data_IF_011791908966
#
_entry.id   IF_011791908966
#
_cell.length_a   1.000
_cell.length_b   1.000
_cell.length_c   1.000
_cell.angle_alpha   90.00
_cell.angle_beta   90.00
_cell.angle_gamma   90.00
#
_symmetry.space_group_name_H-M   'P 1'
#
loop_
_entity.id
_entity.type
_entity.pdbx_description
1 polymer ?
#
# COMPACT_ATOMS: atom_id res chain seq x y z
N UNK A 1 7.09 -18.11 12.78
CA UNK A 1 7.92 -18.64 11.41
C UNK A 1 8.12 -18.17 10.33
N UNK A 2 8.38 -17.45 10.23
CA UNK A 2 8.60 -16.26 8.86
C UNK A 2 10.15 -16.60 8.54
N UNK A 3 9.73 -17.77 7.57
CA UNK A 3 11.20 -17.82 7.01
C UNK A 3 11.75 -16.92 6.62
N UNK A 4 13.14 -16.69 6.19
CA UNK A 4 14.24 -15.96 5.21
C UNK A 4 13.31 -15.62 3.66
N UNK A 5 12.24 -16.07 3.22
CA UNK A 5 11.85 -16.15 1.80
C UNK A 5 10.18 -15.12 1.68
N UNK A 6 10.46 -13.93 3.21
CA UNK A 6 8.93 -13.11 2.81
C UNK A 6 9.03 -12.21 2.11
N UNK A 7 9.69 -12.58 0.78
CA UNK A 7 9.18 -11.63 -0.68
C UNK A 7 7.86 -12.55 -1.08
N UNK A 8 6.28 -11.52 -1.25
CA UNK A 8 5.51 -12.46 -2.23
C UNK A 8 6.18 -12.52 -3.66
N UNK A 9 6.06 -14.15 -4.13
CA UNK A 9 6.56 -14.38 -5.17
C UNK A 9 5.31 -14.08 -6.13
N UNK A 10 5.92 -12.64 -6.73
CA UNK A 10 5.07 -12.53 -7.86
C UNK A 10 5.14 -13.40 -9.27
N UNK A 11 4.94 -14.42 -9.44
CA UNK A 11 5.63 -15.82 -10.57
C UNK A 11 4.79 -14.67 -12.13
N UNK A 12 3.62 -14.20 -11.81
CA UNK A 12 3.23 -13.49 -13.38
C UNK A 12 4.12 -12.17 -13.24
N UNK A 13 4.99 -11.60 -12.92
CA UNK A 13 5.95 -10.39 -13.48
C UNK A 13 6.54 -10.63 -14.33
N UNK A 14 7.02 -12.11 -14.61
CA UNK A 14 7.80 -12.60 -15.88
C UNK A 14 7.27 -12.50 -17.41
N UNK A 15 5.85 -12.51 -17.53
CA UNK A 15 4.89 -12.60 -18.72
C UNK A 15 5.08 -11.09 -19.17
N UNK A 16 4.46 -11.21 -20.93
CA UNK A 16 4.69 -10.16 -21.49
C UNK A 16 3.26 -9.05 -21.28
N UNK A 17 3.29 -7.67 -20.70
CA UNK A 17 2.33 -7.13 -20.20
C UNK A 17 1.60 -6.67 -21.43
N UNK A 18 -0.15 -7.05 -20.81
CA UNK A 18 -0.88 -6.60 -22.14
C UNK A 18 -1.11 -4.91 -22.33
N UNK A 19 -1.16 -4.43 -23.31
CA UNK A 19 -0.71 -2.87 -23.60
C UNK A 19 -1.76 -1.91 -22.25
N UNK A 20 -2.62 -2.57 -22.05
CA UNK A 20 -3.56 -1.97 -20.80
C UNK A 20 -3.19 -1.99 -19.42
N UNK A 21 -2.11 -3.28 -18.86
CA UNK A 21 -1.36 -3.25 -17.84
C UNK A 21 -0.12 -2.52 -18.02
N UNK A 22 0.45 -1.99 -19.01
CA UNK A 22 1.60 -1.16 -19.02
C UNK A 22 1.46 -0.11 -17.55
N UNK A 23 2.20 -0.04 -16.64
CA UNK A 23 2.09 1.04 -15.12
C UNK A 23 3.58 1.87 -15.29
N UNK A 24 3.74 2.97 -14.70
CA UNK A 24 5.08 2.99 -14.46
C UNK A 24 5.60 3.78 -15.67
N UNK A 25 7.07 3.21 -15.73
CA UNK A 25 7.80 3.85 -16.95
C UNK A 25 7.71 3.16 -18.62
N UNK A 26 6.97 2.21 -18.58
CA UNK A 26 6.33 1.72 -19.75
C UNK A 26 5.35 2.63 -20.59
N UNK A 27 4.34 3.34 -19.59
CA UNK A 27 3.60 4.52 -20.07
C UNK A 27 4.26 5.67 -20.24
N UNK A 28 5.11 6.16 -19.37
CA UNK A 28 6.14 7.04 -19.58
C UNK A 28 6.64 7.33 -20.85
N UNK A 29 7.12 6.52 -21.69
CA UNK A 29 8.06 7.00 -22.79
C UNK A 29 9.30 7.90 -22.92
N UNK A 30 9.14 8.78 -24.00
CA UNK A 30 9.94 9.67 -23.94
C UNK A 30 8.91 11.17 -23.78
N UNK A 31 8.05 11.17 -22.91
CA UNK A 31 7.53 12.12 -22.74
C UNK A 31 7.46 12.79 -21.34
N UNK A 32 8.13 14.02 -21.59
CA UNK A 32 8.28 14.78 -20.35
C UNK A 32 7.09 15.18 -19.66
N UNK A 33 6.81 14.41 -18.37
CA UNK A 33 5.85 14.32 -17.63
C UNK A 33 5.92 15.31 -16.44
N UNK A 34 7.15 16.15 -15.98
CA UNK A 34 7.38 17.11 -14.69
C UNK A 34 6.46 17.83 -14.26
N UNK A 35 5.69 18.72 -14.98
CA UNK A 35 4.72 19.32 -14.52
C UNK A 35 3.46 19.06 -14.71
N UNK A 36 3.30 17.57 -15.02
CA UNK A 36 1.56 16.90 -15.11
C UNK A 36 1.21 16.29 -14.15
N UNK A 37 2.56 14.99 -13.21
CA UNK A 37 2.64 13.98 -11.97
C UNK A 37 3.31 14.87 -10.88
N UNK A 38 3.22 14.00 -10.11
CA UNK A 38 3.94 13.75 -8.88
C UNK A 38 5.51 13.34 -9.09
N UNK A 39 6.18 14.44 -8.57
CA UNK A 39 7.35 14.03 -8.12
C UNK A 39 7.68 13.10 -6.84
N UNK A 40 8.51 11.58 -6.95
CA UNK A 40 8.32 11.42 -5.47
C UNK A 40 9.09 12.12 -4.40
N UNK A 41 9.72 13.25 -4.35
CA UNK A 41 10.22 14.51 -3.67
C UNK A 41 9.09 15.61 -3.33
N UNK A 42 7.79 15.50 -4.08
CA UNK A 42 6.56 16.37 -3.63
C UNK A 42 5.50 15.49 -2.77
N UNK A 43 5.61 14.42 -3.06
CA UNK A 43 5.29 13.09 -1.52
C UNK A 43 5.23 13.48 -0.43
N UNK A 44 4.36 13.93 0.38
CA UNK A 44 4.59 13.76 1.35
C UNK A 44 4.55 12.99 2.64
N UNK A 45 5.52 12.95 3.62
CA UNK A 45 5.88 11.74 4.34
C UNK A 45 4.60 11.03 4.71
N UNK A 46 2.94 11.98 5.37
CA UNK A 46 1.93 11.88 6.09
C UNK A 46 1.29 12.73 5.92
N UNK A 47 -0.12 12.81 5.77
CA UNK A 47 -0.82 11.53 5.03
C UNK A 47 -0.63 10.92 3.55
N UNK A 48 -0.98 9.59 3.36
CA UNK A 48 -0.76 9.20 2.28
C UNK A 48 -1.68 10.11 0.95
N UNK A 49 -1.21 10.37 0.21
CA UNK A 49 -2.60 10.89 -0.77
C UNK A 49 -3.26 10.09 -1.68
N UNK A 50 -3.25 9.13 -1.30
CA UNK A 50 -3.53 8.10 -2.54
C UNK A 50 -4.25 6.76 -1.53
N UNK A 51 -5.16 6.25 -2.10
CA UNK A 51 -6.07 5.39 -1.28
C UNK A 51 -6.15 3.98 -2.31
N UNK A 52 -6.25 3.04 -1.30
CA UNK A 52 -5.69 2.01 -1.75
C UNK A 52 -7.41 1.17 -1.55
N UNK A 53 -8.23 1.21 -2.55
CA UNK A 53 -9.64 0.55 -2.26
C UNK A 53 -10.18 0.06 -3.60
N UNK A 54 -11.47 -0.62 -3.56
CA UNK A 54 -11.62 -1.06 -4.79
C UNK A 54 -12.00 0.04 -5.93
N UNK A 55 -12.46 1.20 -5.28
CA UNK A 55 -12.84 2.43 -5.84
C UNK A 55 -11.06 3.16 -6.09
N UNK A 56 -10.44 3.06 -5.00
CA UNK A 56 -9.58 3.20 -5.53
C UNK A 56 -9.00 4.71 -5.30
N UNK A 57 -7.82 5.97 -5.48
CA UNK A 57 -8.14 7.06 -6.10
C UNK A 57 -7.27 8.12 -5.48
N UNK A 58 -7.28 9.10 -4.90
CA UNK A 58 -7.27 10.48 -4.12
C UNK A 58 -7.81 10.88 -3.10
N UNK A 59 -6.78 10.76 -2.14
CA UNK A 59 -7.78 11.91 -0.87
C UNK A 59 -7.27 12.50 -0.90
N UNK A 60 -8.40 13.59 -1.08
CA UNK A 60 -8.92 14.99 -1.17
C UNK A 60 -8.68 15.93 0.14
N UNK A 61 -8.60 15.66 0.90
CA UNK A 61 -8.55 16.40 2.63
C UNK A 61 -7.20 15.46 2.90
N UNK A 62 -6.60 14.69 2.52
CA UNK A 62 -5.02 14.80 2.44
C UNK A 62 -4.00 15.95 1.39
N UNK A 63 -4.44 15.68 0.40
CA UNK A 63 -4.15 17.12 -0.77
C UNK A 63 -4.11 18.29 0.37
N UNK A 64 -5.39 18.90 0.47
CA UNK A 64 -5.49 19.74 0.66
C UNK A 64 -4.81 20.12 2.32
N UNK A 65 -4.76 19.66 2.91
CA UNK A 65 -4.02 19.21 4.04
C UNK A 65 -2.26 19.66 4.26
N UNK A 66 -1.90 18.97 3.07
CA UNK A 66 -0.13 19.02 2.75
C UNK A 66 -0.29 20.20 1.56
N UNK A 67 -1.02 20.22 1.00
CA UNK A 67 -0.94 21.19 -0.31
C UNK A 67 -0.64 20.94 -1.12
N UNK A 68 -0.99 19.91 -1.74
CA UNK A 68 -0.92 19.23 -2.90
C UNK A 68 -1.68 19.27 -3.51
N UNK A 69 -1.64 19.66 -4.95
CA UNK A 69 -2.43 19.88 -6.02
C UNK A 69 -3.35 18.98 -6.33
N UNK A 70 -4.72 18.26 -6.12
CA UNK A 70 -5.58 17.29 -6.56
C UNK A 70 -5.20 16.99 -7.88
N UNK A 71 -5.35 18.01 -8.70
CA UNK A 71 -5.10 17.58 -10.31
C UNK A 71 -4.23 16.42 -10.85
N UNK A 72 -2.81 17.18 -9.88
CA UNK A 72 -1.54 16.27 -10.16
C UNK A 72 -1.42 15.16 -9.45
N UNK A 73 -2.26 14.53 -8.76
CA UNK A 73 -2.14 13.38 -7.79
C UNK A 73 -3.29 12.70 -8.69
N UNK A 74 -4.61 13.25 -8.94
CA UNK A 74 -5.41 12.54 -9.76
C UNK A 74 -4.61 11.55 -11.52
N UNK A 75 -3.85 13.18 -11.71
CA UNK A 75 -2.94 12.98 -13.11
C UNK A 75 -1.91 11.88 -12.99
N UNK A 76 -1.45 11.81 -11.19
CA UNK A 76 -0.56 10.40 -11.29
C UNK A 76 -0.61 9.40 -11.56
N UNK A 77 -1.76 8.78 -10.59
CA UNK A 77 -2.60 7.77 -10.98
C UNK A 77 -2.76 7.63 -12.56
N UNK A 78 -3.58 8.54 -13.44
CA UNK A 78 -3.99 8.20 -14.73
C UNK A 78 -3.24 8.12 -15.85
N UNK A 79 -1.85 8.93 -15.30
CA UNK A 79 -0.58 8.77 -16.62
C UNK A 79 0.09 7.72 -16.40
N UNK A 80 0.59 6.93 -15.00
CA UNK A 80 1.25 6.39 -14.88
C UNK A 80 0.64 5.19 -14.60
N UNK A 81 -1.04 5.20 -15.08
CA UNK A 81 -2.14 3.94 -15.18
C UNK A 81 -1.44 2.65 -13.71
N UNK A 82 -1.46 3.71 -12.50
CA UNK A 82 -1.45 2.84 -10.92
C UNK A 82 -2.51 2.13 -10.74
N UNK A 83 -3.94 2.25 -11.75
CA UNK A 83 -4.69 1.97 -10.96
C UNK A 83 -5.49 0.50 -11.97
N UNK A 84 -4.52 0.19 -12.74
CA UNK A 84 -4.86 -0.74 -14.12
C UNK A 84 -5.34 -2.13 -13.42
N UNK A 85 -6.21 -3.02 -14.23
CA UNK A 85 -6.98 -4.15 -13.44
C UNK A 85 -5.63 -5.12 -13.25
N UNK A 86 -4.67 -5.18 -13.71
CA UNK A 86 -3.39 -6.02 -13.25
C UNK A 86 -3.18 -5.68 -11.65
N UNK A 87 -2.65 -3.80 -11.55
CA UNK A 87 -2.67 -3.94 -10.04
C UNK A 87 -3.73 -4.14 -9.12
N UNK A 88 -5.13 -3.87 -9.28
CA UNK A 88 -5.87 -3.87 -8.79
C UNK A 88 -5.89 -5.57 -8.47
N UNK A 89 -5.97 -6.51 -9.13
CA UNK A 89 -6.34 -7.98 -9.05
C UNK A 89 -5.06 -8.34 -7.90
N UNK A 90 -3.39 -7.82 -7.96
CA UNK A 90 -2.57 -7.93 -7.46
C UNK A 90 -3.18 -7.63 -6.13
N UNK A 91 -3.17 -6.35 -5.96
CA UNK A 91 -3.77 -5.40 -4.58
C UNK A 91 -5.21 -6.45 -3.65
N UNK A 92 -5.82 -6.89 -4.87
CA UNK A 92 -6.93 -8.06 -3.67
C UNK A 92 -6.63 -9.10 -3.68
N UNK A 93 -5.59 -9.99 -3.90
CA UNK A 93 -4.55 -10.96 -3.76
C UNK A 93 -3.96 -10.63 -2.42
N UNK A 94 -3.40 -9.18 -2.38
CA UNK A 94 -3.22 -9.15 -1.05
C UNK A 94 -4.14 -8.86 -0.21
N UNK A 95 -4.92 -8.47 -0.19
CA UNK A 95 -5.70 -8.28 0.92
C UNK A 95 -6.72 -9.42 1.12
N UNK A 96 -7.00 -10.44 0.31
CA UNK A 96 -7.54 -11.79 0.91
C UNK A 96 -6.41 -12.75 1.34
N UNK A 97 -5.03 -12.50 1.61
CA UNK A 97 -4.42 -13.10 1.94
C UNK A 97 -3.98 -12.55 3.57
N UNK A 98 -4.01 -11.21 3.87
CA UNK A 98 -3.83 -10.45 5.05
C UNK A 98 -5.43 -10.80 5.73
N UNK A 99 -6.59 -10.61 5.17
CA UNK A 99 -7.84 -11.31 5.84
C UNK A 99 -7.45 -12.76 6.33
N UNK A 100 -6.54 -13.69 5.33
CA UNK A 100 -6.82 -15.19 5.43
C UNK A 100 -6.03 -14.79 7.11
N UNK A 101 -4.90 -14.65 7.24
CA UNK A 101 -3.65 -14.30 8.24
C UNK A 101 -4.91 -14.05 9.66
N UNK A 102 -4.97 -12.49 9.28
CA UNK A 102 -6.40 -12.25 10.21
C UNK A 102 -7.36 -13.28 10.73
N UNK A 103 -7.71 -14.20 10.12
CA UNK A 103 -8.93 -14.98 10.63
C UNK A 103 -8.15 -15.93 10.89
N UNK A 104 -6.73 -16.17 10.73
CA UNK A 104 -6.39 -17.69 11.58
C UNK A 104 -5.84 -17.33 13.13
N UNK A 105 -5.63 -16.27 12.98
CA UNK A 105 -5.04 -15.49 14.23
C UNK A 105 -6.25 -15.16 15.04
N UNK A 106 -6.80 -14.77 14.49
CA UNK A 106 -8.69 -14.66 15.25
C UNK A 106 -8.95 -15.60 15.77
N UNK A 107 -9.42 -17.06 15.22
CA UNK A 107 -9.36 -18.30 15.60
C UNK A 107 -8.25 -18.87 16.55
N UNK A 108 -7.40 -18.22 16.64
CA UNK A 108 -6.13 -18.63 17.39
C UNK A 108 -6.16 -18.33 18.87
N UNK A 109 -6.83 -17.30 18.54
CA UNK A 109 -7.71 -16.12 20.33
C UNK A 109 -8.64 -17.60 20.99
N UNK A 110 -9.25 -18.07 20.32
CA UNK A 110 -10.63 -18.74 21.12
C UNK A 110 -11.98 -17.82 20.99
N UNK A 111 -13.06 -19.02 21.32
CA UNK A 111 -14.28 -18.08 21.46
C UNK A 111 -14.74 -16.87 22.64
N UNK A 112 -13.65 -17.00 23.72
CA UNK A 112 -13.90 -15.95 24.69
C UNK A 112 -12.82 -14.41 24.52
N UNK A 113 -12.55 -14.73 22.93
CA UNK A 113 -11.67 -13.67 22.37
C UNK A 113 -12.92 -11.92 22.56
N UNK A 114 -12.37 -10.92 22.81
CA UNK A 114 -13.35 -9.50 22.43
C UNK A 114 -12.81 -8.47 21.59
N UNK A 115 -13.67 -7.86 21.76
CA UNK A 115 -13.20 -6.34 20.83
C UNK A 115 -11.94 -6.31 21.09
N UNK A 116 -11.31 -6.11 22.17
CA UNK A 116 -10.62 -5.66 22.44
C UNK A 116 -9.19 -6.41 22.13
N UNK A 117 -9.60 -7.76 22.22
CA UNK A 117 -8.33 -8.95 22.01
C UNK A 117 -8.28 -8.51 20.25
N UNK A 118 -8.82 -7.93 19.59
CA UNK A 118 -9.07 -7.86 18.02
C UNK A 118 -8.29 -6.58 17.45
N UNK A 119 -8.83 -6.04 18.59
CA UNK A 119 -8.28 -4.65 17.93
C UNK A 119 -6.18 -4.91 18.74
N UNK A 120 -6.28 -5.58 19.60
CA UNK A 120 -4.13 -5.60 20.09
C UNK A 120 -3.71 -6.49 18.78
N UNK A 121 -4.66 -7.61 17.96
CA UNK A 121 -4.33 -8.63 17.23
C UNK A 121 -4.15 -7.96 15.95
N UNK A 122 -5.28 -6.82 15.68
CA UNK A 122 -4.59 -5.62 14.55
C UNK A 122 -3.20 -4.81 14.54
N UNK A 123 -3.31 -4.23 15.80
CA UNK A 123 -2.11 -3.64 16.00
C UNK A 123 -0.45 -4.31 16.26
N UNK A 124 -0.51 -5.76 16.90
CA UNK A 124 0.48 -6.70 16.82
C UNK A 124 1.09 -6.96 15.24
N UNK A 125 -0.24 -7.26 14.42
CA UNK A 125 -0.01 -7.78 12.60
C UNK A 125 0.44 -6.62 11.75
N UNK A 126 -0.31 -5.23 12.11
CA UNK A 126 0.48 -4.23 11.65
C UNK A 126 2.20 -3.97 12.24
N UNK A 127 2.49 -4.08 13.49
CA UNK A 127 3.58 -4.12 14.05
C UNK A 127 4.54 -4.56 13.45
N UNK A 128 4.24 -6.07 13.19
CA UNK A 128 4.79 -7.19 12.37
C UNK A 128 4.90 -7.04 10.95
N UNK A 129 4.34 -6.24 10.07
CA UNK A 129 4.18 -6.31 9.01
C UNK A 129 4.61 -4.79 7.95
N UNK A 130 4.73 -3.82 9.09
CA UNK A 130 5.22 -2.48 8.35
C UNK A 130 6.17 -2.46 9.68
N UNK A 131 7.16 -3.21 10.07
CA UNK A 131 8.30 -2.54 10.74
C UNK A 131 9.57 -3.46 9.83
N UNK A 132 10.08 -2.48 9.78
CA UNK A 132 11.44 -3.05 8.56
C UNK A 132 12.81 -2.29 8.67
N UNK A 133 14.05 -2.49 8.97
CA UNK A 133 14.85 -1.77 8.98
C UNK A 133 15.34 -0.38 8.19
N UNK A 134 16.10 0.19 8.65
CA UNK A 134 16.18 1.68 8.27
C UNK A 134 17.12 1.79 6.96
N UNK A 135 17.69 0.44 6.06
CA UNK A 135 18.55 -0.13 5.08
C UNK A 135 17.58 -0.98 4.42
N UNK A 136 16.62 -1.51 4.56
CA UNK A 136 15.41 -2.81 4.20
C UNK A 136 14.98 -1.81 3.07
N UNK A 137 14.26 -2.89 2.17
CA UNK A 137 13.57 -1.61 1.27
C UNK A 137 12.06 -1.89 1.74
N UNK A 138 11.09 -1.26 1.23
CA UNK A 138 9.78 -1.21 1.77
C UNK A 138 8.89 -2.78 1.74
N UNK A 139 7.97 -3.60 1.96
CA UNK A 139 7.43 -4.57 1.47
C UNK A 139 6.91 -4.29 0.18
N UNK A 140 7.13 -5.38 -0.53
CA UNK A 140 5.65 -5.25 -1.66
C UNK A 140 4.65 -5.12 -0.90
N UNK A 141 3.63 -3.91 -2.09
CA UNK A 141 2.42 -3.53 -1.74
C UNK A 141 2.63 -2.83 -0.46
N UNK A 142 3.45 -2.73 0.14
CA UNK A 142 3.19 -1.83 1.35
C UNK A 142 2.12 -1.03 1.60
N UNK A 143 1.84 0.15 0.31
CA UNK A 143 0.46 0.78 0.45
C UNK A 143 -0.61 0.34 0.89
N UNK A 144 -0.76 -1.28 -0.37
CA UNK A 144 -1.84 -1.84 0.52
C UNK A 144 -1.98 -2.38 1.90
N UNK A 145 -0.82 -2.39 2.39
CA UNK A 145 -0.90 -3.73 3.53
C UNK A 145 -1.04 -2.35 4.98
N UNK A 146 -0.72 -0.79 4.31
CA UNK A 146 -0.99 0.15 5.23
C UNK A 146 -2.24 1.04 5.23
N UNK A 147 -3.07 0.48 4.16
CA UNK A 147 -4.41 0.68 4.17
C UNK A 147 -5.31 -0.38 4.86
N UNK A 148 -4.59 -1.47 4.59
CA UNK A 148 -5.47 -3.07 5.43
C UNK A 148 -5.63 -2.34 7.00
N UNK A 149 -4.78 -2.12 7.50
CA UNK A 149 -4.39 -1.99 9.07
C UNK A 149 -4.91 -0.59 9.28
N UNK A 150 -5.18 0.43 8.62
CA UNK A 150 -5.49 2.23 8.82
C UNK A 150 -5.06 2.45 9.91
N UNK A 151 -5.76 2.70 10.89
CA UNK A 151 -5.16 3.81 12.28
C UNK A 151 -4.13 2.91 12.51
N UNK A 152 -4.00 1.63 12.89
CA UNK A 152 -2.56 0.37 13.36
C UNK A 152 -1.26 1.08 12.51
N UNK A 153 -1.77 0.82 11.28
CA UNK A 153 -0.59 1.33 10.33
C UNK A 153 0.19 2.65 10.75
N UNK A 154 -0.77 4.01 10.80
CA UNK A 154 -0.39 5.14 10.85
C UNK A 154 0.35 4.77 12.22
N UNK A 155 0.10 4.12 13.51
CA UNK A 155 0.73 4.09 14.79
C UNK A 155 2.33 3.64 14.05
N UNK A 156 2.22 2.90 13.69
CA UNK A 156 3.43 2.12 13.59
C UNK A 156 4.64 2.83 13.07
N UNK A 157 3.92 3.54 11.98
CA UNK A 157 4.81 4.35 10.85
C UNK A 157 5.38 6.01 11.87
N UNK A 158 3.96 6.01 12.23
CA UNK A 158 4.41 7.69 12.91
C UNK A 158 6.08 7.14 13.99
N UNK A 159 5.70 5.87 14.80
CA UNK A 159 7.23 5.89 15.73
C UNK A 159 8.61 5.48 14.96
N UNK A 160 8.35 4.66 13.80
CA UNK A 160 9.80 4.55 13.35
C UNK A 160 9.93 5.79 12.28
N UNK A 161 9.72 6.99 11.97
CA UNK A 161 9.67 8.07 11.80
C UNK A 161 10.84 8.34 12.83
N UNK A 162 10.97 8.17 14.20
CA UNK A 162 11.32 9.13 15.29
C UNK A 162 12.81 8.14 15.40
N UNK A 163 13.68 7.18 14.98
CA UNK A 163 14.56 6.70 15.27
C UNK A 163 15.78 6.93 13.90
#
# INVERSE_FOLDING_TARGET
MFGEDSSFKDDERCLEPYQKNHSCGETKKDDNLDNIILKPSELPVSPSLFVVSDDGGVDEKACSQTGVEITKAVMTIKRLNLDCVRLRNARQAIWEKLNEVLAVEWESLGDEATDDDFETLLAQLAEEMLTFEPNEGLPAFFTTIRSFFGVHAETVLSQASQN
#
